data_IF_924821034185
#
_entry.id   IF_924821034185
#
_cell.length_a   1.000
_cell.length_b   1.000
_cell.length_c   1.000
_cell.angle_alpha   90.00
_cell.angle_beta   90.00
_cell.angle_gamma   90.00
#
_symmetry.space_group_name_H-M   'P 1'
#
loop_
_entity.id
_entity.type
_entity.pdbx_description
1 polymer ?
#
# COMPACT_ATOMS: atom_id res chain seq x y z
N UNK A 1 38.74 17.00 -5.44
CA UNK A 1 37.50 16.86 -4.76
C UNK A 1 36.63 15.23 -4.74
N UNK A 2 36.87 14.82 -4.17
CA UNK A 2 36.23 13.69 -3.82
C UNK A 2 34.68 13.63 -3.84
N UNK A 3 34.42 13.56 -4.73
CA UNK A 3 32.24 13.01 -4.58
C UNK A 3 32.14 11.87 -4.02
N UNK A 4 31.98 12.73 -2.60
CA UNK A 4 31.29 11.61 -2.11
C UNK A 4 29.67 11.52 -2.79
N UNK A 5 29.57 9.89 -3.35
CA UNK A 5 28.46 9.01 -3.76
C UNK A 5 27.37 8.86 -2.57
N UNK A 6 26.25 10.21 -2.15
CA UNK A 6 25.76 10.00 -1.73
C UNK A 6 24.88 8.71 -1.33
N UNK A 7 25.42 7.94 -0.88
CA UNK A 7 24.54 6.35 -1.06
C UNK A 7 23.17 7.05 -0.58
N UNK A 8 22.46 6.59 -1.77
CA UNK A 8 21.00 7.25 -1.53
C UNK A 8 20.46 5.79 -0.52
N UNK A 9 19.56 5.79 0.51
CA UNK A 9 18.76 4.78 1.61
C UNK A 9 17.82 4.20 0.86
N UNK A 10 18.00 3.27 0.70
CA UNK A 10 16.52 2.18 0.15
C UNK A 10 16.10 1.29 1.34
N UNK A 11 14.56 0.88 0.71
CA UNK A 11 14.07 0.03 1.23
C UNK A 11 14.29 -0.76 0.35
N UNK A 12 14.70 -2.52 1.04
CA UNK A 12 14.57 -3.67 0.36
C UNK A 12 13.22 -4.23 0.54
N UNK A 13 12.40 -4.57 -0.28
CA UNK A 13 10.52 -5.18 0.05
C UNK A 13 10.29 -6.29 -0.80
N UNK A 14 9.44 -7.17 -0.13
CA UNK A 14 9.03 -8.34 -0.69
C UNK A 14 7.62 -7.52 -1.34
N UNK A 15 7.18 -8.31 -2.36
CA UNK A 15 5.88 -7.90 -3.33
C UNK A 15 5.44 -9.16 -3.75
N UNK A 16 3.93 -9.77 -4.41
CA UNK A 16 4.02 -10.72 -5.35
C UNK A 16 3.90 -10.12 -6.02
N UNK A 17 4.61 -10.66 -7.24
CA UNK A 17 4.36 -10.06 -8.64
C UNK A 17 3.31 -11.35 -9.58
N UNK A 18 2.50 -10.67 -9.69
CA UNK A 18 0.86 -11.39 -10.15
C UNK A 18 0.70 -12.01 -11.59
N UNK A 19 2.01 -11.84 -12.55
CA UNK A 19 2.58 -12.71 -13.66
C UNK A 19 2.82 -13.77 -13.33
N UNK A 20 3.57 -13.71 -11.88
CA UNK A 20 4.10 -14.89 -11.13
C UNK A 20 3.96 -15.77 -10.27
N UNK A 21 2.55 -15.06 -10.00
CA UNK A 21 1.86 -15.37 -8.11
C UNK A 21 2.96 -15.64 -7.34
N UNK A 22 4.06 -15.08 -7.37
CA UNK A 22 5.58 -15.31 -6.72
C UNK A 22 6.33 -14.64 -5.93
N UNK A 23 6.58 -14.17 -4.57
CA UNK A 23 7.29 -13.22 -4.13
C UNK A 23 8.70 -12.60 -5.03
N UNK A 24 8.69 -11.34 -4.72
CA UNK A 24 9.75 -11.20 -5.26
C UNK A 24 10.49 -10.16 -4.70
N UNK A 25 11.84 -9.79 -4.62
CA UNK A 25 12.26 -8.68 -3.65
C UNK A 25 12.72 -7.63 -4.79
N UNK A 26 12.46 -6.08 -3.90
CA UNK A 26 12.76 -4.74 -5.11
C UNK A 26 13.38 -4.21 -4.17
N UNK A 27 14.25 -2.81 -4.64
CA UNK A 27 14.60 -2.07 -3.72
C UNK A 27 14.30 -0.36 -4.39
N UNK A 28 13.47 0.05 -3.40
CA UNK A 28 13.19 1.66 -3.72
C UNK A 28 13.56 2.58 -2.88
N UNK A 29 13.73 3.97 -3.23
CA UNK A 29 14.60 4.94 -2.33
C UNK A 29 13.50 5.34 -1.02
N UNK A 30 13.87 5.63 0.35
CA UNK A 30 12.93 5.41 1.57
C UNK A 30 12.32 6.70 0.95
N UNK A 31 12.83 7.90 0.27
CA UNK A 31 12.26 9.12 0.39
C UNK A 31 10.84 9.09 -0.40
N UNK A 32 10.55 7.99 -1.11
CA UNK A 32 9.26 7.57 -1.66
C UNK A 32 8.39 7.38 -0.60
N UNK A 33 8.42 7.40 0.78
CA UNK A 33 7.74 6.96 1.54
C UNK A 33 7.63 7.47 2.68
N UNK A 34 6.38 7.53 3.62
CA UNK A 34 6.07 8.73 4.79
C UNK A 34 5.97 7.33 5.60
N UNK A 35 6.53 7.54 7.19
CA UNK A 35 6.41 6.88 8.37
C UNK A 35 4.83 7.31 8.80
N UNK A 36 4.30 6.43 9.06
CA UNK A 36 2.71 6.54 9.78
C UNK A 36 2.47 5.52 11.00
N UNK A 37 1.44 6.07 11.52
CA UNK A 37 0.90 5.30 12.63
C UNK A 37 -0.66 4.65 12.05
N UNK A 38 -0.82 3.68 11.84
CA UNK A 38 -2.32 2.83 11.80
C UNK A 38 -3.21 2.39 13.22
N UNK A 39 -4.32 2.36 13.13
CA UNK A 39 -4.76 2.09 14.41
C UNK A 39 -5.56 0.79 14.16
N UNK A 40 -6.06 0.13 15.06
CA UNK A 40 -6.86 -0.97 14.52
C UNK A 40 -8.19 -0.66 14.05
N UNK A 41 -8.54 -1.46 12.95
CA UNK A 41 -10.12 -1.11 11.92
C UNK A 41 -10.95 -1.04 13.17
N UNK A 42 -11.15 -2.11 14.18
CA UNK A 42 -12.25 -1.92 14.67
C UNK A 42 -12.39 -0.48 15.69
N UNK A 43 -11.96 0.26 15.57
CA UNK A 43 -11.85 1.81 16.08
C UNK A 43 -12.43 2.62 15.30
N UNK A 44 -12.53 2.17 13.55
CA UNK A 44 -13.30 2.99 12.96
C UNK A 44 -14.52 3.15 12.74
N UNK A 45 -14.80 4.25 12.24
CA UNK A 45 -16.36 4.49 12.15
C UNK A 45 -17.25 3.52 10.95
N UNK A 46 -16.50 3.23 9.95
CA UNK A 46 -17.07 2.61 8.73
C UNK A 46 -16.69 1.41 8.82
N UNK A 47 -17.62 0.58 7.98
CA UNK A 47 -17.93 -0.74 7.97
C UNK A 47 -17.02 -1.60 7.10
N UNK A 48 -16.65 -2.32 7.86
CA UNK A 48 -15.58 -3.27 7.26
C UNK A 48 -15.92 -4.81 6.76
N UNK A 49 -15.47 -5.57 5.57
CA UNK A 49 -15.38 -6.49 5.18
C UNK A 49 -14.86 -7.72 5.84
N UNK A 50 -15.51 -8.98 6.06
CA UNK A 50 -14.71 -9.87 6.67
C UNK A 50 -13.72 -10.12 6.26
N UNK A 51 -12.25 -10.04 7.00
CA UNK A 51 -10.79 -10.56 7.26
C UNK A 51 -10.91 -11.52 6.49
N UNK A 52 -10.28 -11.64 5.27
CA UNK A 52 -9.38 -12.82 5.11
C UNK A 52 -7.62 -12.83 4.93
N UNK A 53 -7.54 -13.82 5.46
CA UNK A 53 -6.12 -13.84 5.50
C UNK A 53 -5.07 -14.57 3.98
N UNK A 54 -3.71 -13.46 4.16
CA UNK A 54 -3.40 -13.28 3.03
C UNK A 54 -4.21 -12.46 1.31
N UNK A 55 -5.07 -11.61 1.54
CA UNK A 55 -5.44 -10.88 1.02
C UNK A 55 -6.20 -9.64 1.04
N UNK A 56 -5.34 -9.09 1.61
CA UNK A 56 -4.62 -7.49 2.00
C UNK A 56 -5.27 -6.80 1.22
N UNK A 57 -5.42 -7.01 -0.07
CA UNK A 57 -5.66 -6.10 -1.25
C UNK A 57 -7.45 -6.03 -1.25
N UNK A 58 -7.84 -7.51 -1.34
CA UNK A 58 -9.34 -7.84 -1.48
C UNK A 58 -9.82 -7.43 -0.27
N UNK A 59 -9.40 -7.09 0.96
CA UNK A 59 -9.83 -7.21 2.08
C UNK A 59 -10.53 -5.64 2.21
N UNK A 60 -9.38 -5.11 1.83
CA UNK A 60 -9.08 -3.27 1.74
C UNK A 60 -10.23 -2.88 0.59
N UNK A 61 -10.41 -3.20 -0.79
CA UNK A 61 -11.15 -2.96 -1.58
C UNK A 61 -12.58 -3.31 -1.47
N UNK A 62 -13.21 -4.59 -0.96
CA UNK A 62 -14.08 -5.15 -0.71
C UNK A 62 -14.79 -4.21 0.31
N UNK A 63 -14.14 -3.77 1.53
CA UNK A 63 -14.51 -2.61 2.34
C UNK A 63 -14.28 -1.61 1.53
N UNK A 64 -14.03 -0.58 0.77
CA UNK A 64 -14.06 0.71 0.18
C UNK A 64 -15.54 0.23 -0.60
N UNK A 65 -16.05 -0.77 -1.49
CA UNK A 65 -16.87 -1.01 -2.58
C UNK A 65 -18.55 -0.98 -1.44
N UNK A 66 -18.51 -1.61 -0.18
CA UNK A 66 -19.26 -1.85 0.65
C UNK A 66 -19.80 -0.54 1.22
N UNK A 67 -18.53 0.32 1.54
CA UNK A 67 -18.64 2.04 1.94
C UNK A 67 -18.86 3.28 0.95
N UNK A 68 -19.18 2.94 -0.62
CA UNK A 68 -18.55 3.74 -1.55
C UNK A 68 -19.65 4.80 -0.92
N UNK A 69 -20.93 4.72 -1.08
CA UNK A 69 -22.04 5.79 -0.88
C UNK A 69 -21.97 6.53 0.34
N UNK A 70 -21.15 5.63 1.52
CA UNK A 70 -21.48 6.50 2.80
C UNK A 70 -20.61 7.36 3.13
N UNK A 71 -18.94 6.62 2.58
CA UNK A 71 -17.82 7.16 3.51
C UNK A 71 -16.60 7.21 2.06
N UNK A 72 -17.16 8.02 1.19
CA UNK A 72 -16.61 8.46 -0.43
C UNK A 72 -15.14 8.74 -0.08
N UNK A 73 -15.03 9.44 1.17
CA UNK A 73 -12.96 10.19 1.41
C UNK A 73 -12.50 8.37 1.96
N UNK A 74 -13.53 7.29 1.93
CA UNK A 74 -12.07 6.16 2.23
C UNK A 74 -11.58 5.52 1.65
N UNK A 75 -9.88 5.46 1.07
CA UNK A 75 -8.99 5.40 1.05
C UNK A 75 -8.23 4.31 0.77
N UNK A 76 -7.97 3.59 0.06
CA UNK A 76 -6.79 2.16 -0.16
C UNK A 76 -5.67 2.91 0.00
N UNK A 77 -4.51 2.64 0.92
CA UNK A 77 -3.70 3.04 1.30
C UNK A 77 -2.82 2.02 1.20
N UNK A 78 -1.52 1.97 0.31
CA UNK A 78 -0.51 1.01 -0.56
C UNK A 78 0.91 1.69 0.39
N UNK A 79 1.89 0.41 0.88
CA UNK A 79 2.84 1.06 1.73
C UNK A 79 3.67 -0.17 1.76
N UNK A 80 4.70 -0.09 2.62
CA UNK A 80 5.19 -1.10 3.06
C UNK A 80 5.13 -1.41 4.86
N UNK A 81 5.23 -2.83 5.27
CA UNK A 81 4.87 -2.92 6.81
C UNK A 81 6.15 -3.40 7.08
N UNK A 82 6.54 -3.66 7.88
CA UNK A 82 8.06 -4.07 8.35
C UNK A 82 7.78 -4.46 10.00
N UNK A 83 8.03 -5.48 10.22
CA UNK A 83 7.81 -6.55 11.75
C UNK A 83 9.02 -6.26 12.32
N UNK A 84 8.18 -5.87 13.48
CA UNK A 84 9.55 -5.48 14.40
C UNK A 84 10.39 -6.32 14.99
N UNK A 85 9.71 -7.25 15.36
CA UNK A 85 10.96 -8.73 15.38
C UNK A 85 11.47 -9.17 14.64
N UNK A 86 11.47 -8.98 13.18
CA UNK A 86 11.96 -9.01 12.10
C UNK A 86 12.21 -8.00 10.73
N UNK A 87 12.81 -6.74 11.77
CA UNK A 87 13.08 -5.98 10.72
C UNK A 87 13.70 -5.77 9.44
N UNK A 88 14.66 -7.08 9.17
CA UNK A 88 15.09 -7.17 7.89
C UNK A 88 13.41 -7.85 6.83
N UNK A 89 12.23 -7.98 7.60
CA UNK A 89 11.34 -8.42 6.34
C UNK A 89 10.38 -7.49 6.33
N UNK A 90 10.24 -7.16 5.11
CA UNK A 90 9.77 -5.55 4.54
C UNK A 90 8.85 -6.31 3.16
N UNK A 91 7.44 -6.23 3.44
CA UNK A 91 6.45 -6.31 2.52
C UNK A 91 5.86 -5.19 2.40
N UNK A 92 5.17 -5.22 1.00
CA UNK A 92 3.96 -4.22 0.38
C UNK A 92 2.75 -4.97 1.42
N UNK A 93 2.42 -3.93 1.75
CA UNK A 93 1.23 -3.80 2.33
C UNK A 93 0.16 -3.06 1.46
N UNK A 94 -1.38 -3.30 2.24
CA UNK A 94 -1.84 -2.21 2.01
C UNK A 94 -3.51 -2.06 3.20
N UNK A 95 -3.94 -1.21 3.64
CA UNK A 95 -4.70 -0.28 4.10
C UNK A 95 -5.61 0.65 4.44
N UNK A 96 -6.26 1.11 5.40
CA UNK A 96 -7.91 2.41 5.07
C UNK A 96 -6.53 3.57 5.34
N UNK A 97 -6.99 4.51 4.20
CA UNK A 97 -7.06 6.14 5.00
C UNK A 97 -8.37 6.46 5.03
N UNK A 98 -8.64 7.38 5.97
CA UNK A 98 -9.74 7.79 6.02
C UNK A 98 -9.23 9.37 6.91
N UNK A 99 -9.48 10.63 6.35
CA UNK A 99 -9.56 11.78 6.97
C UNK A 99 -7.96 11.97 7.47
N UNK A 100 -7.37 11.39 6.79
CA UNK A 100 -5.66 11.52 7.37
C UNK A 100 -5.55 10.31 8.28
N UNK A 101 -6.30 9.68 8.98
CA UNK A 101 -6.10 8.93 9.90
C UNK A 101 -5.81 7.18 9.30
N UNK A 102 -4.91 6.99 9.47
CA UNK A 102 -4.89 5.06 8.93
C UNK A 102 -5.27 4.14 9.96
N UNK A 103 -6.11 3.13 8.90
CA UNK A 103 -6.46 2.12 9.76
C UNK A 103 -6.08 0.76 9.36
N UNK A 104 -5.79 -0.13 10.19
CA UNK A 104 -5.38 -2.02 9.42
C UNK A 104 -6.31 -2.64 10.14
N UNK A 105 -6.13 -3.81 9.59
CA UNK A 105 -6.51 -5.50 11.16
C UNK A 105 -5.78 -5.48 11.23
N UNK A 106 -4.88 -5.06 12.30
CA UNK A 106 -3.89 -4.81 13.59
C UNK A 106 -4.00 -6.02 14.20
N UNK A 107 -5.29 -5.99 15.08
CA UNK A 107 -5.47 -7.71 15.80
C UNK A 107 -5.12 -8.74 14.91
N UNK A 108 -5.09 -9.54 13.17
CA UNK A 108 -4.49 -10.12 12.88
C UNK A 108 -3.34 -10.39 12.15
N UNK A 109 -2.44 -8.92 12.64
CA UNK A 109 -1.10 -8.93 11.64
C UNK A 109 -0.30 -8.65 12.90
N UNK A 110 1.01 -9.45 12.89
CA UNK A 110 2.42 -9.55 13.44
C UNK A 110 2.68 -7.61 14.02
N UNK A 111 2.95 -7.26 14.99
CA UNK A 111 3.13 -5.84 15.42
C UNK A 111 4.29 -5.18 14.22
N UNK A 112 4.43 -4.15 13.38
CA UNK A 112 5.37 -3.79 12.72
C UNK A 112 4.62 -2.06 12.68
N UNK A 113 6.14 -1.74 11.72
CA UNK A 113 6.60 -0.22 11.23
C UNK A 113 5.38 -0.24 9.97
N UNK A 114 5.01 1.06 9.53
CA UNK A 114 4.09 1.24 8.45
C UNK A 114 4.70 2.65 8.02
N UNK A 115 5.03 2.20 6.44
CA UNK A 115 5.27 3.67 5.40
C UNK A 115 4.69 3.48 4.26
N UNK A 116 3.97 4.75 4.43
CA UNK A 116 2.82 4.78 2.99
C UNK A 116 3.92 5.14 2.07
N UNK A 117 3.11 4.94 0.86
CA UNK A 117 3.64 5.24 -0.59
C UNK A 117 2.75 6.14 -1.41
N UNK A 118 1.23 5.47 -1.57
CA UNK A 118 0.46 6.19 -1.87
C UNK A 118 -1.04 6.07 -1.41
N UNK A 119 -1.76 7.01 -1.47
CA UNK A 119 -3.35 6.90 -1.47
C UNK A 119 -4.04 7.31 -2.12
N UNK A 120 -5.39 6.24 -2.69
CA UNK A 120 -6.13 6.68 -3.70
C UNK A 120 -7.92 5.97 -3.03
N UNK A 121 -8.58 6.91 -3.21
CA UNK A 121 -9.75 6.88 -3.81
C UNK A 121 -10.04 5.79 -4.58
N UNK A 122 -11.53 5.06 -4.30
CA UNK A 122 -12.27 3.80 -5.54
C UNK A 122 -11.99 4.41 -6.61
N UNK A 123 -12.26 5.72 -6.64
CA UNK A 123 -13.03 6.70 -8.22
C UNK A 123 -11.34 6.14 -8.71
N UNK A 124 -10.62 7.00 -7.99
CA UNK A 124 -8.69 7.24 -8.79
C UNK A 124 -8.44 5.86 -9.16
N UNK A 125 -8.26 4.96 -8.29
CA UNK A 125 -8.10 3.19 -8.14
C UNK A 125 -8.47 2.89 -9.38
N UNK A 126 -9.56 2.85 -9.74
CA UNK A 126 -10.67 2.31 -10.95
C UNK A 126 -10.04 3.07 -12.38
N UNK A 127 -10.04 4.43 -12.24
CA UNK A 127 -9.48 4.97 -13.54
C UNK A 127 -8.28 4.57 -13.67
N UNK A 128 -7.25 4.44 -12.46
CA UNK A 128 -5.33 4.52 -12.66
C UNK A 128 -5.31 2.90 -13.25
N UNK A 129 -5.96 1.75 -12.72
CA UNK A 129 -6.78 0.25 -13.18
C UNK A 129 -7.41 0.50 -14.89
N UNK A 130 -8.39 0.84 -14.84
CA UNK A 130 -8.50 1.60 -16.74
C UNK A 130 -7.39 1.57 -17.82
N UNK A 131 -6.37 3.07 -17.21
CA UNK A 131 -5.21 3.46 -17.77
C UNK A 131 -4.12 2.18 -18.27
N UNK A 132 -3.96 1.91 -16.81
CA UNK A 132 -2.86 0.67 -17.16
C UNK A 132 -3.43 -0.37 -17.39
N UNK A 133 -5.01 -0.55 -17.71
CA UNK A 133 -5.37 -1.89 -18.29
C UNK A 133 -5.30 -3.42 -17.56
N UNK A 134 -5.23 -3.31 -16.29
CA UNK A 134 -4.95 -3.71 -15.49
C UNK A 134 -6.24 -4.17 -14.70
N UNK A 135 -6.04 -5.72 -13.82
CA UNK A 135 -7.80 -5.99 -13.73
C UNK A 135 -7.66 -6.33 -12.20
N UNK A 136 -6.41 -6.42 -11.16
CA UNK A 136 -6.32 -5.94 -9.99
C UNK A 136 -5.27 -4.91 -9.39
N UNK A 137 -5.79 -4.12 -8.20
CA UNK A 137 -4.91 -3.68 -7.68
C UNK A 137 -3.91 -3.48 -8.06
N UNK A 138 -2.99 -2.35 -8.49
CA UNK A 138 -1.53 -2.54 -9.25
C UNK A 138 -0.65 -2.64 -7.58
N UNK A 139 0.35 -2.81 -7.86
CA UNK A 139 1.45 -3.02 -6.40
C UNK A 139 2.41 -1.69 -6.70
N UNK A 140 3.38 -1.32 -5.79
CA UNK A 140 3.93 -0.45 -5.69
C UNK A 140 4.92 -0.05 -6.67
N UNK A 141 5.24 -1.26 -7.57
CA UNK A 141 6.10 -1.38 -8.89
C UNK A 141 5.17 -0.67 -9.77
N UNK A 142 4.40 -1.30 -10.74
CA UNK A 142 3.69 -1.40 -11.53
C UNK A 142 2.90 0.68 -11.02
N UNK A 143 2.07 0.70 -10.38
CA UNK A 143 1.95 2.29 -10.25
C UNK A 143 3.44 3.55 -10.36
N UNK A 144 4.68 2.93 -9.76
CA UNK A 144 5.70 3.92 -9.66
C UNK A 144 6.13 3.70 -11.20
N UNK A 145 6.24 2.91 -11.99
CA UNK A 145 6.18 2.65 -13.68
C UNK A 145 5.53 3.55 -14.27
N UNK A 146 4.42 3.15 -14.38
CA UNK A 146 3.06 4.08 -14.91
C UNK A 146 3.07 5.50 -14.38
N UNK A 147 3.28 6.00 -13.17
CA UNK A 147 3.74 7.56 -12.82
C UNK A 147 4.94 7.98 -13.18
N UNK A 148 5.92 7.26 -13.80
CA UNK A 148 7.06 7.42 -14.10
C UNK A 148 6.75 7.94 -15.90
N UNK A 149 5.86 7.13 -16.31
CA UNK A 149 5.91 7.81 -17.92
C UNK A 149 4.51 8.60 -17.95
N UNK A 150 4.07 8.62 -16.78
CA UNK A 150 2.78 10.10 -17.32
C UNK A 150 3.69 11.06 -17.08
N UNK A 151 5.32 11.50 -16.37
CA UNK A 151 5.21 12.56 -16.20
C UNK A 151 6.03 12.84 -17.56
N UNK A 152 6.44 12.05 -18.66
CA UNK A 152 7.28 11.84 -20.00
C UNK A 152 6.61 12.69 -20.67
N UNK A 153 5.04 12.39 -20.83
CA UNK A 153 3.95 12.41 -21.72
C UNK A 153 3.29 14.06 -21.46
#
# INVERSE_FOLDING_TARGET
>A
MATTDKKMDVFTFQFVLKQLNAPVMTSLPVNLFTPITVIDVEQSSFDTAKYQANKCYDNVVNTLLKNINEEPELKLCIGLHQIIDKPEQIVEHCWFEYDGVYFDFISELPKGKYFKYQSLNLLDLYSTMEEMHCKSVPNIIELKAWTQHKKVN
#
